data_IF_255546723467
#
_entry.id   IF_255546723467
#
_cell.length_a   1.000
_cell.length_b   1.000
_cell.length_c   1.000
_cell.angle_alpha   90.00
_cell.angle_beta   90.00
_cell.angle_gamma   90.00
#
_symmetry.space_group_name_H-M   'P 1'
#
loop_
_entity.id
_entity.type
_entity.pdbx_description
1 polymer ?
#
# COMPACT_ATOMS: atom_id res chain seq x y z
N UNK A 1 -11.70 -15.75 39.57
CA UNK A 1 -10.56 -15.04 38.36
C UNK A 1 -11.58 -14.74 36.74
N UNK A 2 -12.16 -13.57 36.89
CA UNK A 2 -12.70 -13.55 36.09
C UNK A 2 -12.05 -13.56 34.56
N UNK A 3 -12.12 -14.46 33.24
CA UNK A 3 -11.60 -14.18 32.18
C UNK A 3 -11.87 -13.01 31.81
N UNK A 4 -10.66 -12.11 31.56
CA UNK A 4 -10.71 -10.65 30.82
C UNK A 4 -10.72 -10.96 29.48
N UNK A 5 -11.57 -11.23 28.86
CA UNK A 5 -11.87 -11.10 27.48
C UNK A 5 -11.32 -9.60 26.86
N UNK A 6 -10.47 -9.24 26.29
CA UNK A 6 -9.87 -8.52 25.99
C UNK A 6 -10.53 -7.51 25.01
N UNK A 7 -11.37 -6.78 25.08
CA UNK A 7 -11.93 -6.07 24.17
C UNK A 7 -11.61 -5.25 23.01
N UNK A 8 -11.96 -5.86 21.70
CA UNK A 8 -11.41 -5.74 20.55
C UNK A 8 -12.32 -5.03 19.43
N UNK A 9 -11.49 -3.35 19.98
CA UNK A 9 -12.35 -1.85 19.58
C UNK A 9 -12.85 -2.26 18.08
N UNK A 10 -14.16 -1.49 17.91
CA UNK A 10 -14.70 -1.47 16.61
C UNK A 10 -13.88 -0.14 15.46
N UNK A 11 -13.82 -1.17 14.64
CA UNK A 11 -13.16 -0.27 13.17
C UNK A 11 -13.89 0.63 12.95
N UNK A 12 -13.47 2.61 12.63
CA UNK A 12 -14.02 3.03 11.54
C UNK A 12 -14.54 2.85 10.31
N UNK A 13 -13.19 2.67 9.85
CA UNK A 13 -12.37 2.25 8.59
C UNK A 13 -11.88 0.80 8.26
N UNK A 14 -11.71 0.38 7.33
CA UNK A 14 -10.68 -0.65 6.71
C UNK A 14 -9.68 -0.43 6.01
N UNK A 15 -8.33 -1.12 6.30
CA UNK A 15 -7.78 -0.58 4.72
C UNK A 15 -7.52 -1.89 4.23
N UNK A 16 -6.92 -1.98 3.11
CA UNK A 16 -6.67 -3.47 1.80
C UNK A 16 -5.49 -3.37 1.45
N UNK A 17 -4.48 -4.05 1.52
CA UNK A 17 -3.41 -4.07 0.88
C UNK A 17 -3.02 -5.09 0.28
N UNK A 18 -2.33 -4.71 -0.86
CA UNK A 18 -1.65 -5.62 -1.78
C UNK A 18 -0.10 -4.89 -2.43
N UNK A 19 0.66 -6.19 -3.45
CA UNK A 19 1.70 -5.23 -3.91
C UNK A 19 2.04 -5.53 -4.75
N UNK A 20 2.65 -5.04 -5.64
CA UNK A 20 3.32 -5.19 -7.11
C UNK A 20 5.24 -4.83 -6.81
N UNK A 21 5.51 -6.38 -7.76
CA UNK A 21 6.76 -6.14 -7.46
C UNK A 21 7.38 -7.33 -6.95
N UNK A 22 8.69 -7.81 -7.37
CA UNK A 22 9.43 -8.45 -6.43
C UNK A 22 9.77 -8.04 -5.36
N UNK A 23 9.73 -8.07 -3.95
CA UNK A 23 10.27 -7.44 -3.01
C UNK A 23 12.00 -7.69 -2.60
N UNK A 24 12.79 -8.61 -3.21
CA UNK A 24 13.92 -9.25 -3.15
C UNK A 24 14.60 -8.05 -3.57
N UNK A 25 16.04 -7.59 -2.69
CA UNK A 25 16.98 -6.71 -2.92
C UNK A 25 18.54 -6.93 -3.09
N UNK A 26 18.46 -8.97 -2.91
CA UNK A 26 19.98 -8.68 -3.61
C UNK A 26 20.77 -8.93 -4.83
N UNK A 27 19.18 -9.55 -5.65
CA UNK A 27 19.60 -8.71 -7.16
C UNK A 27 19.00 -8.33 -7.81
N UNK A 28 18.86 -7.08 -8.64
CA UNK A 28 17.70 -5.96 -8.93
C UNK A 28 17.86 -5.76 -10.23
N UNK A 29 16.79 -6.16 -11.29
CA UNK A 29 16.91 -5.38 -12.90
C UNK A 29 16.80 -4.04 -12.99
N UNK A 30 17.29 -3.23 -13.62
CA UNK A 30 17.76 -4.31 -15.01
C UNK A 30 19.31 -4.14 -14.84
N UNK A 31 19.89 -4.26 -13.31
CA UNK A 31 21.27 -3.94 -13.14
C UNK A 31 21.85 -5.67 -12.83
N UNK A 32 21.09 -6.17 -12.51
CA UNK A 32 21.20 -7.82 -12.89
C UNK A 32 19.79 -8.25 -13.60
N UNK A 33 20.46 -8.87 -15.14
CA UNK A 33 19.38 -9.23 -15.96
C UNK A 33 18.27 -9.86 -15.61
N UNK A 34 18.92 -11.26 -14.65
CA UNK A 34 17.88 -11.94 -13.46
C UNK A 34 17.57 -11.87 -12.05
N UNK A 35 17.52 -10.47 -12.26
CA UNK A 35 17.08 -9.50 -10.69
C UNK A 35 15.99 -9.30 -10.34
N UNK A 36 15.36 -9.32 -9.24
CA UNK A 36 13.84 -8.63 -8.83
C UNK A 36 13.66 -7.79 -9.60
N UNK A 37 12.55 -6.99 -9.72
CA UNK A 37 12.45 -6.14 -10.45
C UNK A 37 12.72 -4.60 -10.17
N UNK A 38 12.81 -3.68 -10.88
CA UNK A 38 13.09 -2.31 -10.44
C UNK A 38 12.54 -1.70 -9.77
N UNK A 39 11.35 -2.14 -9.32
CA UNK A 39 10.40 -1.48 -9.15
C UNK A 39 9.43 -2.18 -7.64
N UNK A 40 9.29 -1.75 -6.37
CA UNK A 40 8.44 -2.57 -5.77
C UNK A 40 7.47 -1.39 -5.13
N UNK A 41 6.16 -2.06 -5.19
CA UNK A 41 4.77 -1.18 -5.06
C UNK A 41 3.62 -1.69 -3.84
N UNK A 42 3.48 -0.64 -2.86
CA UNK A 42 2.50 -1.62 -1.84
C UNK A 42 1.71 -0.23 -1.48
N UNK A 43 0.67 -1.06 -2.81
CA UNK A 43 -0.85 -0.07 -2.78
C UNK A 43 -1.78 -0.22 -1.32
N UNK A 44 -2.60 0.55 -0.80
CA UNK A 44 -3.93 0.31 0.02
C UNK A 44 -4.89 1.12 -0.47
N UNK A 45 -5.94 0.31 -0.12
CA UNK A 45 -7.13 1.38 -0.41
C UNK A 45 -7.66 1.44 1.14
N UNK A 46 -8.15 2.38 1.24
CA UNK A 46 -9.02 2.58 3.21
C UNK A 46 -10.71 3.07 2.37
N UNK A 47 -11.17 2.41 3.25
CA UNK A 47 -12.90 2.68 2.88
C UNK A 47 -13.04 2.99 4.57
N UNK A 48 -14.81 3.18 4.82
CA UNK A 48 -15.47 3.28 5.59
C UNK A 48 -16.01 1.95 6.46
N UNK A 49 -15.49 1.36 7.44
CA UNK A 49 -16.11 0.11 7.66
C UNK A 49 -17.61 -0.50 7.09
N UNK A 50 -18.67 0.91 7.78
CA UNK A 50 -20.29 0.63 7.47
C UNK A 50 -20.63 0.53 5.67
N UNK A 51 -19.36 0.60 4.69
CA UNK A 51 -19.17 0.19 3.69
C UNK A 51 -18.29 -0.96 2.90
N UNK A 52 -17.69 -1.57 3.65
CA UNK A 52 -17.10 -2.86 3.59
C UNK A 52 -17.70 -3.52 2.34
N UNK A 53 -18.97 -4.09 3.56
CA UNK A 53 -19.56 -5.07 2.77
C UNK A 53 -19.88 -4.66 1.04
N UNK A 54 -20.57 -3.27 0.47
CA UNK A 54 -20.48 -2.82 -0.78
C UNK A 54 -19.39 -3.36 -2.01
N UNK A 55 -18.18 -3.28 -1.14
CA UNK A 55 -16.90 -3.65 -2.11
C UNK A 55 -17.37 -4.94 -2.78
N UNK A 56 -17.66 -5.92 -2.40
CA UNK A 56 -18.05 -7.28 -3.02
C UNK A 56 -19.33 -6.73 -4.40
N UNK A 57 -20.15 -6.44 -4.61
CA UNK A 57 -21.01 -5.65 -5.58
C UNK A 57 -20.39 -4.80 -6.74
N UNK A 58 -19.62 -4.01 -5.73
CA UNK A 58 -18.79 -2.53 -6.89
C UNK A 58 -17.70 -3.91 -7.35
N UNK A 59 -17.19 -4.91 -7.07
CA UNK A 59 -16.00 -5.61 -8.01
C UNK A 59 -16.59 -6.52 -8.81
N UNK A 60 -17.82 -6.98 -8.52
CA UNK A 60 -18.79 -8.02 -9.17
C UNK A 60 -19.57 -7.06 -10.36
N UNK A 61 -19.94 -5.52 -10.22
CA UNK A 61 -20.40 -4.46 -11.56
C UNK A 61 -19.49 -3.97 -12.62
N UNK A 62 -17.93 -4.00 -11.75
CA UNK A 62 -16.45 -4.06 -12.68
C UNK A 62 -16.68 -4.62 -13.64
N UNK A 63 -16.66 -5.97 -12.89
CA UNK A 63 -16.27 -7.36 -13.71
C UNK A 63 -17.17 -7.63 -14.83
N UNK A 64 -18.58 -6.94 -14.75
CA UNK A 64 -19.51 -6.87 -16.08
C UNK A 64 -19.79 -6.13 -17.07
N UNK A 65 -19.33 -4.61 -16.43
CA UNK A 65 -18.45 -3.38 -17.13
C UNK A 65 -17.53 -3.83 -18.00
N UNK A 66 -16.34 -4.38 -17.97
CA UNK A 66 -15.50 -5.26 -18.52
C UNK A 66 -15.55 -6.10 -19.55
N UNK A 67 -17.00 -6.91 -19.46
CA UNK A 67 -17.15 -8.17 -19.58
C UNK A 67 -15.77 -9.52 -19.28
N UNK A 68 -15.84 -9.17 -17.88
CA UNK A 68 -14.70 -9.98 -17.47
C UNK A 68 -15.34 -10.95 -16.50
N UNK A 69 -16.59 -11.68 -16.79
CA UNK A 69 -16.83 -12.18 -15.55
C UNK A 69 -16.53 -14.18 -15.25
N UNK A 70 -15.67 -14.70 -16.47
CA UNK A 70 -15.10 -15.85 -16.42
C UNK A 70 -13.88 -16.02 -15.22
N UNK A 71 -13.20 -15.03 -14.91
CA UNK A 71 -12.65 -15.05 -14.19
C UNK A 71 -13.25 -15.19 -12.62
N UNK A 72 -12.40 -15.91 -10.99
CA UNK A 72 -12.85 -15.81 -10.36
C UNK A 72 -13.55 -14.58 -9.16
N UNK A 73 -11.59 -14.24 -10.22
CA UNK A 73 -10.96 -13.09 -8.88
C UNK A 73 -10.76 -11.91 -9.92
N UNK A 74 -10.52 -10.04 -9.82
CA UNK A 74 -10.41 -9.05 -10.77
C UNK A 74 -8.88 -8.93 -10.19
N UNK A 75 -8.37 -9.55 -10.98
CA UNK A 75 -6.50 -9.56 -10.96
C UNK A 75 -6.27 -8.72 -12.54
N UNK A 76 -5.55 -7.15 -11.55
CA UNK A 76 -4.93 -6.32 -12.53
C UNK A 76 -4.33 -6.81 -13.82
N UNK A 77 -3.20 -7.65 -13.25
CA UNK A 77 -2.35 -8.45 -14.12
C UNK A 77 -2.86 -9.36 -15.36
N UNK A 78 -4.13 -9.47 -14.89
CA UNK A 78 -4.26 -10.48 -16.05
C UNK A 78 -5.20 -10.07 -17.10
N UNK A 79 -5.82 -8.41 -16.86
CA UNK A 79 -6.85 -7.63 -17.75
C UNK A 79 -5.68 -7.40 -18.95
N UNK A 80 -6.49 -7.44 -19.97
CA UNK A 80 -5.77 -7.00 -21.37
C UNK A 80 -6.25 -5.65 -21.13
N UNK A 81 -5.43 -4.80 -21.60
CA UNK A 81 -4.58 -3.49 -21.75
C UNK A 81 -5.64 -2.36 -21.39
N UNK A 82 -6.85 -2.67 -22.83
CA UNK A 82 -7.93 -1.91 -22.64
C UNK A 82 -9.31 -1.96 -21.64
N UNK A 83 -9.14 -3.12 -20.60
CA UNK A 83 -10.53 -3.06 -19.56
C UNK A 83 -9.29 -2.88 -18.41
N UNK A 84 -8.07 -1.98 -18.30
CA UNK A 84 -7.78 -1.54 -17.35
C UNK A 84 -8.31 -0.17 -16.84
N UNK A 85 -7.81 1.04 -17.69
CA UNK A 85 -8.62 2.20 -17.73
C UNK A 85 -9.50 2.23 -17.26
N UNK A 86 -10.92 1.23 -17.68
CA UNK A 86 -12.07 1.43 -16.89
C UNK A 86 -11.97 0.83 -15.60
N UNK A 87 -11.59 -0.49 -15.10
CA UNK A 87 -11.75 -0.66 -13.75
C UNK A 87 -10.89 0.58 -12.93
N UNK A 88 -10.08 1.22 -13.19
CA UNK A 88 -9.68 2.65 -12.83
C UNK A 88 -10.25 3.88 -12.29
N UNK A 89 -11.31 3.71 -13.59
CA UNK A 89 -12.33 4.93 -13.77
C UNK A 89 -13.72 4.41 -13.01
N UNK A 90 -13.79 3.73 -12.88
CA UNK A 90 -14.62 3.07 -11.58
C UNK A 90 -14.74 3.64 -10.40
N UNK A 91 -13.09 2.70 -10.01
CA UNK A 91 -12.44 2.76 -8.37
C UNK A 91 -12.25 4.49 -8.27
N UNK A 92 -11.98 5.26 -9.46
CA UNK A 92 -11.47 6.53 -9.15
C UNK A 92 -13.34 7.31 -8.41
N UNK A 93 -14.40 6.76 -8.69
CA UNK A 93 -15.51 7.15 -8.61
C UNK A 93 -15.89 6.71 -7.12
N UNK A 94 -15.89 5.92 -6.91
CA UNK A 94 -16.60 5.06 -5.69
C UNK A 94 -15.72 5.72 -4.30
N UNK A 95 -16.54 5.73 -3.09
CA UNK A 95 -16.26 6.25 -2.05
C UNK A 95 -15.16 5.76 -1.81
N UNK A 96 -13.92 5.75 -1.89
CA UNK A 96 -12.72 5.33 -1.02
C UNK A 96 -11.16 6.31 -1.20
N UNK A 97 -10.48 5.87 -0.97
CA UNK A 97 -8.96 6.84 -0.44
C UNK A 97 -7.87 5.82 -0.72
N UNK A 98 -6.97 6.32 -1.47
CA UNK A 98 -5.68 5.74 -2.26
C UNK A 98 -4.94 5.67 -1.65
N UNK A 99 -3.75 4.90 -1.37
CA UNK A 99 -2.44 5.25 -1.09
C UNK A 99 -1.69 4.45 -1.81
N UNK A 100 -0.14 5.00 -1.80
CA UNK A 100 1.11 4.19 -2.49
C UNK A 100 1.95 4.79 -2.55
N UNK A 101 3.15 3.52 -1.61
CA UNK A 101 4.54 3.19 -1.60
C UNK A 101 4.98 2.88 -3.13
N UNK A 102 5.80 4.11 -3.76
CA UNK A 102 6.66 3.02 -4.97
C UNK A 102 8.11 3.26 -4.29
N UNK A 103 8.28 2.42 -4.23
CA UNK A 103 10.32 2.02 -4.10
C UNK A 103 10.87 2.14 -5.44
N UNK A 104 12.11 2.19 -5.39
CA UNK A 104 13.07 2.00 -6.39
C UNK A 104 13.83 1.64 -5.95
N UNK A 105 13.72 0.13 -6.43
CA UNK A 105 15.41 -0.74 -5.59
C UNK A 105 16.97 -0.68 -5.94
N UNK A 106 16.69 0.16 -7.31
CA UNK A 106 18.33 0.43 -7.73
C UNK A 106 19.48 0.49 -6.93
N UNK A 107 18.77 1.80 -5.83
CA UNK A 107 19.95 2.06 -4.48
C UNK A 107 19.62 0.70 -3.33
N UNK A 108 18.83 -0.02 -3.35
CA UNK A 108 18.12 -1.18 -2.62
C UNK A 108 19.01 -2.69 -2.90
N UNK A 109 19.98 -2.19 -4.11
CA UNK A 109 21.25 -3.72 -4.34
C UNK A 109 21.90 -3.77 -3.61
N UNK A 110 22.32 -5.23 -2.99
CA UNK A 110 22.72 -5.61 -1.82
C UNK A 110 23.21 -4.83 -0.29
N UNK A 111 21.66 -4.10 -0.21
CA UNK A 111 21.93 -2.79 1.02
C UNK A 111 21.51 -3.74 1.79
N UNK A 112 22.31 -3.79 3.09
CA UNK A 112 21.69 -4.05 3.82
C UNK A 112 21.59 -3.12 5.57
N UNK A 113 20.53 -3.57 6.33
CA UNK A 113 20.58 -2.89 7.30
C UNK A 113 20.62 -3.78 8.90
N UNK A 114 21.83 -3.96 9.35
CA UNK A 114 21.99 -4.68 10.20
C UNK A 114 21.34 -4.27 11.07
N UNK A 115 20.63 -3.55 11.46
CA UNK A 115 20.18 -2.76 12.43
C UNK A 115 18.79 -3.67 12.52
N UNK A 116 18.29 -3.10 11.56
CA UNK A 116 16.43 -3.49 11.19
C UNK A 116 16.79 -5.10 11.04
N UNK A 117 17.74 -5.65 10.47
CA UNK A 117 17.76 -7.12 10.49
C UNK A 117 18.10 -8.02 11.91
N UNK A 118 19.01 -6.93 12.67
CA UNK A 118 19.01 -7.62 14.28
C UNK A 118 17.76 -7.22 14.89
N UNK A 119 17.02 -6.44 14.47
CA UNK A 119 15.08 -6.53 15.36
C UNK A 119 14.56 -6.89 14.44
N UNK A 120 14.43 -6.97 13.36
CA UNK A 120 13.52 -8.18 12.69
C UNK A 120 13.58 -9.24 12.95
N UNK A 121 12.29 -10.16 13.52
CA UNK A 121 12.48 -11.62 13.74
C UNK A 121 12.51 -12.45 12.41
N UNK A 122 12.06 -11.79 11.29
CA UNK A 122 12.97 -12.23 9.87
C UNK A 122 13.70 -11.08 8.92
N UNK A 123 15.07 -11.89 9.06
CA UNK A 123 16.45 -11.36 8.29
C UNK A 123 15.81 -10.90 7.12
N UNK A 124 14.91 -11.17 6.34
CA UNK A 124 14.82 -10.81 5.07
C UNK A 124 13.71 -9.79 4.52
N UNK A 125 12.75 -10.07 5.32
CA UNK A 125 11.35 -9.14 5.01
C UNK A 125 11.91 -7.49 5.75
N UNK A 126 12.73 -7.27 6.31
CA UNK A 126 13.23 -6.06 6.35
C UNK A 126 12.47 -4.86 5.43
N UNK A 127 12.71 -4.94 4.49
CA UNK A 127 12.13 -4.13 3.39
C UNK A 127 10.97 -3.76 2.86
N UNK A 128 10.37 -5.54 3.27
CA UNK A 128 9.08 -5.19 3.14
C UNK A 128 8.16 -4.60 3.93
N UNK A 129 8.59 -4.65 5.34
CA UNK A 129 8.13 -4.02 6.52
C UNK A 129 8.52 -2.34 6.49
N UNK A 130 9.65 -2.58 6.23
CA UNK A 130 10.00 -1.07 5.86
C UNK A 130 9.18 -0.30 4.61
N UNK A 131 8.20 -0.50 3.59
CA UNK A 131 7.44 -0.19 3.12
C UNK A 131 6.26 -0.39 3.72
N UNK A 132 5.74 -1.29 4.50
CA UNK A 132 4.35 -1.29 4.82
C UNK A 132 4.41 -0.29 6.10
N UNK A 133 6.21 0.08 6.86
CA UNK A 133 5.55 1.31 7.79
C UNK A 133 5.46 2.81 7.36
N UNK A 134 5.70 2.49 6.59
CA UNK A 134 5.34 4.06 5.40
C UNK A 134 3.92 4.54 5.40
N UNK A 135 3.62 3.20 4.54
CA UNK A 135 2.00 2.92 4.09
C UNK A 135 1.22 3.47 5.61
N UNK A 136 1.80 2.75 6.47
CA UNK A 136 0.93 2.66 8.07
C UNK A 136 0.89 4.05 8.56
N UNK A 137 2.27 4.75 8.27
CA UNK A 137 2.16 5.84 8.68
C UNK A 137 1.31 7.38 8.41
N UNK A 138 0.95 6.65 7.04
CA UNK A 138 -0.30 7.72 5.50
C UNK A 138 -1.45 7.40 6.30
N UNK A 139 -1.89 6.19 6.21
CA UNK A 139 -3.26 5.70 6.23
C UNK A 139 -3.45 6.46 7.70
N UNK A 140 -2.77 5.59 9.13
CA UNK A 140 -3.09 6.09 10.33
C UNK A 140 -3.18 7.82 10.46
N UNK A 141 -2.45 8.14 10.19
CA UNK A 141 -2.32 9.92 9.86
C UNK A 141 -4.03 10.45 9.19
N UNK A 142 -4.36 9.79 8.01
CA UNK A 142 -5.67 10.13 7.41
C UNK A 142 -6.74 9.42 8.04
N UNK A 143 -6.94 8.03 8.63
CA UNK A 143 -7.75 7.73 9.37
C UNK A 143 -8.10 8.65 10.91
N UNK A 144 -6.83 9.15 11.34
CA UNK A 144 -7.22 10.15 12.80
C UNK A 144 -7.90 11.44 12.23
N UNK A 145 -7.33 12.09 11.26
CA UNK A 145 -7.77 13.42 10.27
C UNK A 145 -8.85 13.40 10.71
N UNK A 146 -9.82 11.96 9.68
CA UNK A 146 -10.73 12.28 8.65
C UNK A 146 -11.77 11.80 10.44
N UNK A 147 -11.37 10.97 10.70
CA UNK A 147 -12.38 10.12 12.31
C UNK A 147 -12.50 12.03 13.20
N UNK A 148 -11.62 12.54 13.71
CA UNK A 148 -11.49 13.73 14.36
C UNK A 148 -12.27 14.53 13.39
N UNK A 149 -11.98 15.15 11.97
CA UNK A 149 -12.88 15.37 11.36
C UNK A 149 -14.48 15.57 11.56
N UNK A 150 -15.20 13.90 11.68
CA UNK A 150 -16.13 13.77 11.94
C UNK A 150 -16.74 13.50 12.77
N UNK A 151 -16.30 13.23 14.22
CA UNK A 151 -16.85 12.87 15.29
C UNK A 151 -16.01 13.41 16.54
N UNK A 152 -14.78 14.08 16.46
CA UNK A 152 -14.00 14.84 17.52
C UNK A 152 -12.66 14.05 17.93
N UNK A 153 -12.84 12.42 17.54
CA UNK A 153 -11.97 11.83 18.40
C UNK A 153 -11.21 10.56 17.10
N UNK A 154 -10.28 10.41 17.03
CA UNK A 154 -9.31 9.44 16.58
C UNK A 154 -10.16 8.20 16.58
N UNK A 155 -10.48 7.64 15.59
CA UNK A 155 -11.12 6.25 15.15
C UNK A 155 -10.45 4.67 14.78
N UNK A 156 -10.36 3.56 15.36
CA UNK A 156 -9.15 2.94 14.70
C UNK A 156 -9.77 2.30 13.31
N UNK A 157 -8.44 1.62 12.52
CA UNK A 157 -9.04 0.94 11.60
C UNK A 157 -8.48 -0.56 11.34
N UNK A 158 -9.32 -1.14 10.88
CA UNK A 158 -8.50 -2.50 10.27
C UNK A 158 -8.08 -2.94 9.52
N UNK A 159 -6.96 -3.80 9.43
CA UNK A 159 -6.02 -3.70 8.29
C UNK A 159 -6.09 -4.77 7.79
N UNK A 160 -6.05 -5.77 6.35
CA UNK A 160 -6.03 -6.34 5.48
C UNK A 160 -5.31 -6.66 4.56
N UNK A 161 -4.78 -7.58 4.96
CA UNK A 161 -4.01 -7.83 3.98
C UNK A 161 -3.53 -9.35 3.20
N UNK A 162 -3.75 -9.22 1.76
CA UNK A 162 -3.46 -9.94 1.06
C UNK A 162 -2.58 -10.95 1.01
N UNK A 163 -2.85 -11.99 1.42
CA UNK A 163 -1.53 -13.66 1.26
C UNK A 163 -1.28 -13.70 0.03
N UNK A 164 0.25 -13.73 -0.43
CA UNK A 164 1.14 -14.45 -1.18
C UNK A 164 2.04 -15.15 -0.80
N UNK A 165 1.83 -16.37 -1.45
CA UNK A 165 2.81 -17.65 -1.16
C UNK A 165 4.12 -16.77 -0.97
N UNK A 166 5.21 -17.29 0.42
CA UNK A 166 6.08 -16.45 0.88
C UNK A 166 6.47 -15.35 1.60
N UNK A 167 5.59 -15.06 1.90
CA UNK A 167 5.54 -14.05 3.02
C UNK A 167 4.71 -14.56 4.35
N UNK A 168 5.40 -14.56 5.54
CA UNK A 168 4.80 -15.12 6.87
C UNK A 168 4.11 -13.42 6.93
N UNK A 169 2.70 -13.16 7.05
CA UNK A 169 2.36 -12.06 7.36
C UNK A 169 1.78 -12.08 8.51
N UNK A 170 2.30 -13.23 9.73
CA UNK A 170 2.13 -13.05 11.04
C UNK A 170 2.72 -12.54 11.64
N UNK A 171 3.77 -12.01 10.75
CA UNK A 171 4.83 -10.97 11.33
C UNK A 171 4.56 -8.87 11.11
N UNK A 172 3.12 -8.78 10.51
CA UNK A 172 3.12 -7.83 10.09
C UNK A 172 2.52 -7.29 11.71
N UNK A 173 1.55 -7.85 12.21
CA UNK A 173 0.79 -7.91 13.42
C UNK A 173 2.11 -8.06 14.81
N UNK A 174 2.95 -8.83 14.74
CA UNK A 174 4.17 -8.38 15.74
C UNK A 174 5.25 -7.08 15.69
N UNK A 175 5.35 -6.92 14.05
CA UNK A 175 5.78 -5.78 14.34
C UNK A 175 5.34 -4.57 14.41
N UNK A 176 4.19 -4.37 14.23
CA UNK A 176 2.75 -3.37 14.63
C UNK A 176 2.86 -2.93 15.89
N UNK A 177 3.03 -4.35 16.87
CA UNK A 177 2.89 -4.21 18.00
C UNK A 177 4.27 -3.67 18.61
N UNK A 178 5.42 -4.38 18.22
CA UNK A 178 6.82 -3.76 17.86
C UNK A 178 6.67 -2.35 17.88
N UNK A 179 6.43 -1.55 16.72
CA UNK A 179 6.52 -0.53 16.98
C UNK A 179 5.77 0.26 17.91
N UNK A 180 4.76 0.11 18.04
CA UNK A 180 3.73 0.57 19.27
C UNK A 180 5.01 0.88 20.87
N UNK A 181 4.82 -0.50 21.05
CA UNK A 181 6.27 -0.73 22.14
C UNK A 181 7.33 0.72 22.30
N UNK A 182 8.04 0.35 20.88
CA UNK A 182 8.94 1.37 20.71
C UNK A 182 8.52 2.63 20.49
N UNK A 183 7.47 3.13 20.36
CA UNK A 183 6.60 4.59 20.20
C UNK A 183 6.55 4.94 21.65
N UNK A 184 6.05 4.03 22.56
CA UNK A 184 5.17 4.50 24.05
C UNK A 184 6.37 4.65 24.90
N UNK A 185 7.19 4.02 24.18
CA UNK A 185 9.12 4.07 25.12
C UNK A 185 10.05 4.71 24.81
N UNK A 186 9.62 5.67 23.81
CA UNK A 186 10.35 6.67 23.08
C UNK A 186 11.70 6.43 22.27
N UNK A 187 11.91 5.00 22.33
CA UNK A 187 12.89 4.45 21.54
C UNK A 187 12.72 4.29 19.33
N UNK A 188 11.65 4.91 19.15
CA UNK A 188 11.68 4.49 18.10
C UNK A 188 12.46 5.14 16.82
N UNK A 189 13.33 4.43 16.29
CA UNK A 189 14.36 4.32 15.30
C UNK A 189 14.39 6.28 14.15
N UNK A 190 12.83 5.79 13.91
CA UNK A 190 12.70 6.49 12.47
C UNK A 190 11.31 7.52 13.39
N UNK A 191 11.93 8.77 13.34
CA UNK A 191 10.72 9.49 13.94
C UNK A 191 10.51 10.74 13.47
N UNK A 192 10.67 11.01 12.16
CA UNK A 192 10.26 12.02 11.03
C UNK A 192 8.88 11.56 11.00
N UNK A 193 8.50 10.45 11.09
CA UNK A 193 7.24 10.47 11.37
C UNK A 193 6.68 9.15 11.83
N UNK A 194 5.66 8.80 12.84
CA UNK A 194 5.29 7.59 13.21
C UNK A 194 3.97 7.08 13.25
N UNK A 195 3.72 6.15 13.20
CA UNK A 195 1.75 5.85 12.87
C UNK A 195 1.47 6.12 14.36
N UNK A 196 -0.01 6.64 13.97
CA UNK A 196 -0.74 6.88 15.27
C UNK A 196 -1.47 5.85 15.54
N UNK A 197 -0.82 5.09 16.41
CA UNK A 197 -1.26 3.79 17.48
C UNK A 197 -2.92 4.69 18.69
N UNK A 198 -3.34 5.23 18.43
CA UNK A 198 -4.54 5.50 18.52
C UNK A 198 -5.64 5.51 17.71
N UNK A 199 -4.76 5.40 16.50
CA UNK A 199 -5.90 4.50 14.82
C UNK A 199 -5.34 3.01 15.04
N UNK A 200 -4.21 3.07 15.21
CA UNK A 200 -3.90 1.51 14.46
C UNK A 200 -3.47 0.23 15.97
N UNK A 201 -4.68 -1.03 15.85
CA UNK A 201 -4.63 -1.98 17.29
C UNK A 201 -3.95 -3.29 16.31
N UNK A 202 -2.97 -3.56 16.94
CA UNK A 202 -2.23 -4.86 16.05
C UNK A 202 -3.63 -6.25 16.07
N UNK A 203 -4.53 -6.01 17.28
CA UNK A 203 -5.40 -6.63 17.17
C UNK A 203 -6.79 -6.88 15.99
N UNK A 204 -6.68 -5.57 15.25
CA UNK A 204 -7.38 -5.63 14.34
C UNK A 204 -6.28 -5.66 12.40
N UNK A 205 -5.60 -6.66 13.25
CA UNK A 205 -4.88 -7.08 11.44
C UNK A 205 -5.05 -8.62 11.15
N UNK A 206 -5.87 -8.47 10.13
CA UNK A 206 -6.39 -9.60 8.99
C UNK A 206 -5.26 -9.92 8.15
N UNK A 207 -5.13 -11.40 8.15
CA UNK A 207 -4.32 -12.02 6.10
C UNK A 207 -5.36 -12.63 5.99
N UNK A 208 -5.90 -12.15 4.38
CA UNK A 208 -6.93 -13.41 3.82
C UNK A 208 -6.26 -13.67 2.63
N UNK A 209 -6.68 -14.74 1.86
CA UNK A 209 -5.97 -15.14 0.67
C UNK A 209 -6.84 -13.89 -0.31
N UNK A 210 -5.73 -13.37 -1.33
CA UNK A 210 -6.02 -12.68 -2.42
C UNK A 210 -7.65 -12.94 -2.77
N UNK A 211 -7.70 -14.04 -3.34
CA UNK A 211 -9.15 -14.13 -3.96
C UNK A 211 -10.24 -14.56 -3.21
N UNK A 212 -10.02 -14.18 -1.88
CA UNK A 212 -11.17 -13.82 -1.12
C UNK A 212 -11.74 -12.52 -0.97
N UNK A 213 -11.44 -11.79 -1.18
CA UNK A 213 -11.37 -10.03 -0.87
C UNK A 213 -11.63 -9.24 -1.94
N UNK A 214 -12.68 -8.54 -2.47
CA UNK A 214 -12.73 -8.00 -2.99
C UNK A 214 -12.23 -6.15 -2.77
N UNK A 215 -11.92 -6.20 -1.02
CA UNK A 215 -10.69 -4.78 -1.03
C UNK A 215 -9.26 -5.23 -1.34
N UNK A 216 -8.84 -6.43 -1.33
CA UNK A 216 -7.76 -7.14 -1.71
C UNK A 216 -7.34 -6.87 -2.83
N UNK A 217 -8.80 -7.43 -4.05
CA UNK A 217 -8.44 -7.28 -5.79
C UNK A 217 -8.39 -5.71 -5.59
N UNK A 218 -9.43 -4.87 -5.35
CA UNK A 218 -9.04 -2.97 -5.54
C UNK A 218 -7.63 -2.63 -4.85
N UNK A 219 -7.13 -3.41 -4.09
CA UNK A 219 -5.68 -3.07 -3.92
C UNK A 219 -4.69 -3.57 -4.76
N UNK A 220 -4.45 -4.22 -5.44
CA UNK A 220 -4.14 -4.99 -6.25
C UNK A 220 -3.75 -4.04 -7.53
N UNK A 221 -5.03 -3.65 -7.73
CA UNK A 221 -5.50 -2.50 -9.35
C UNK A 221 -4.59 -1.38 -8.62
N UNK A 222 -4.58 -0.46 -7.33
CA UNK A 222 -3.91 0.57 -7.25
C UNK A 222 -2.02 -0.03 -6.99
N UNK A 223 -1.86 -1.15 -6.64
CA UNK A 223 -0.17 -0.93 -6.27
C UNK A 223 0.08 -1.60 -7.47
N UNK A 224 -0.88 -2.47 -8.94
CA UNK A 224 -0.22 -2.72 -10.27
C UNK A 224 -0.57 -1.76 -11.33
N UNK A 225 -0.90 -0.73 -11.04
CA UNK A 225 -1.21 0.63 -11.80
C UNK A 225 -0.35 1.94 -11.42
N UNK A 226 0.40 1.25 -10.41
CA UNK A 226 1.50 2.02 -10.09
C UNK A 226 2.51 1.80 -10.14
N UNK A 227 3.21 0.77 -9.96
CA UNK A 227 4.16 -0.69 -10.51
C UNK A 227 4.39 -0.20 -12.11
N UNK A 228 3.37 -0.07 -12.69
CA UNK A 228 3.02 -0.17 -14.76
C UNK A 228 3.47 1.03 -14.82
N UNK A 229 2.98 1.79 -14.35
CA UNK A 229 3.21 3.46 -14.45
C UNK A 229 5.19 4.30 -13.88
N UNK A 230 5.71 2.88 -13.02
CA UNK A 230 6.62 3.55 -12.62
C UNK A 230 7.82 3.05 -13.38
N UNK A 231 7.45 1.24 -13.94
CA UNK A 231 8.68 0.67 -14.87
C UNK A 231 8.62 0.83 -15.70
N UNK A 232 9.06 2.20 -16.37
CA UNK A 232 9.08 2.43 -18.05
C UNK A 232 9.87 1.51 -18.66
N UNK A 233 10.68 0.72 -18.54
CA UNK A 233 11.56 -0.40 -19.03
C UNK A 233 10.64 -1.44 -19.30
N UNK A 234 9.54 -1.77 -18.71
CA UNK A 234 8.90 -2.75 -19.16
C UNK A 234 7.75 -2.27 -20.77
N UNK A 235 7.77 -3.90 -21.71
CA UNK A 235 6.85 -3.47 -22.67
C UNK A 235 5.66 -3.12 -22.22
N UNK A 236 4.94 -3.30 -21.32
CA UNK A 236 3.69 -2.74 -21.36
C UNK A 236 3.62 -1.84 -20.13
N UNK A 237 4.57 -0.42 -20.43
CA UNK A 237 4.32 0.64 -19.83
C UNK A 237 3.34 1.30 -20.20
N UNK A 238 2.37 2.02 -19.15
CA UNK A 238 1.52 2.59 -19.49
C UNK A 238 1.26 3.72 -17.90
N UNK A 239 1.37 5.15 -17.94
CA UNK A 239 0.70 5.75 -17.09
C UNK A 239 -0.55 6.06 -16.88
N UNK A 240 -1.37 5.89 -17.91
CA UNK A 240 -2.94 6.19 -17.46
C UNK A 240 -3.58 5.69 -16.51
N UNK A 241 -3.74 4.56 -16.11
CA UNK A 241 -4.40 4.04 -15.36
C UNK A 241 -4.23 4.29 -13.87
N UNK A 242 -2.58 4.65 -13.60
CA UNK A 242 -2.35 5.22 -12.37
C UNK A 242 -2.90 6.61 -12.28
N UNK A 243 -3.12 7.57 -13.54
CA UNK A 243 -3.55 8.97 -13.44
C UNK A 243 -5.18 8.50 -13.37
N UNK A 244 -5.80 7.72 -13.56
CA UNK A 244 -6.62 7.83 -13.51
C UNK A 244 -7.45 7.46 -12.17
N UNK A 245 -6.61 7.36 -11.31
CA UNK A 245 -6.78 7.40 -9.50
C UNK A 245 -6.98 7.78 -9.30
N UNK A 246 -6.34 9.37 -9.59
CA UNK A 246 -6.43 10.85 -9.09
C UNK A 246 -7.59 11.29 -8.44
N UNK A 247 -8.49 11.23 -8.58
CA UNK A 247 -9.54 11.24 -7.70
C UNK A 247 -9.39 11.29 -6.75
N UNK A 248 -9.03 9.82 -5.97
CA UNK A 248 -8.99 9.56 -4.65
C UNK A 248 -8.16 8.96 -3.82
N UNK A 249 -6.50 9.24 -4.86
CA UNK A 249 -5.59 9.55 -4.56
C UNK A 249 -5.30 10.68 -3.27
N UNK A 250 -5.06 10.18 -1.37
CA UNK A 250 -4.94 10.84 -0.50
C UNK A 250 -4.44 12.19 -0.43
N UNK A 251 -5.08 13.35 -0.23
CA UNK A 251 -3.97 14.35 -0.29
C UNK A 251 -3.86 15.22 1.47
N UNK A 252 -2.50 15.33 1.16
CA UNK A 252 -2.79 15.71 3.07
C UNK A 252 -3.20 17.34 3.16
N UNK A 253 -3.21 18.01 3.90
CA UNK A 253 -3.34 19.43 4.65
C UNK A 253 -2.94 20.58 3.27
N UNK A 254 -1.54 20.22 2.94
CA UNK A 254 -1.25 20.95 1.59
C UNK A 254 -2.13 20.43 0.45
N UNK A 255 -2.92 19.92 -0.03
CA UNK A 255 -3.21 19.52 -0.96
C UNK A 255 -2.91 19.02 -1.92
N UNK A 256 -1.42 18.26 -1.50
CA UNK A 256 -0.76 17.67 -2.37
C UNK A 256 -0.77 16.22 -2.08
N UNK A 257 -0.55 15.02 -3.21
CA UNK A 257 -0.56 13.55 -3.13
C UNK A 257 0.73 13.54 -2.65
N UNK A 258 2.00 13.86 -3.01
CA UNK A 258 3.34 13.67 -2.79
C UNK A 258 3.69 13.68 -1.34
N UNK A 259 4.27 12.54 -1.35
CA UNK A 259 4.98 12.34 -0.03
C UNK A 259 3.43 11.63 1.40
N UNK A 260 2.05 11.92 1.23
CA UNK A 260 1.15 11.53 1.52
C UNK A 260 0.92 10.08 0.76
N UNK A 261 -0.49 10.40 0.21
CA UNK A 261 -1.12 9.40 -1.09
C UNK A 261 -1.04 8.73 -2.11
N UNK A 262 0.77 9.58 -2.55
CA UNK A 262 1.82 8.83 -3.00
C UNK A 262 2.87 9.07 -2.46
N UNK A 263 4.05 8.34 -2.06
CA UNK A 263 4.92 8.22 -1.56
C UNK A 263 6.54 7.43 -2.42
N UNK A 264 7.13 7.72 -2.71
CA UNK A 264 8.34 7.62 -3.46
C UNK A 264 9.53 7.30 -2.47
N UNK A 265 10.17 6.06 -3.05
CA UNK A 265 11.06 6.05 -2.26
C UNK A 265 12.39 5.55 -3.41
N UNK A 266 13.56 6.05 -3.08
CA UNK A 266 14.37 6.71 -1.01
C UNK A 266 13.62 8.21 -1.34
N UNK A 267 13.98 8.62 0.12
CA UNK A 267 13.35 10.08 0.37
C UNK A 267 14.19 11.01 -0.50
N UNK A 268 15.52 10.75 -0.47
CA UNK A 268 16.34 11.10 -1.74
C UNK A 268 16.21 11.23 -3.26
N UNK A 269 14.76 11.76 -3.31
CA UNK A 269 14.72 11.02 -5.06
C UNK A 269 15.10 11.74 -5.72
N UNK A 270 16.41 12.62 -5.43
CA UNK A 270 17.22 13.32 -6.96
C UNK A 270 17.90 12.06 -6.89
N UNK A 271 18.24 11.27 -6.04
CA UNK A 271 19.78 10.35 -6.88
C UNK A 271 19.36 8.99 -7.39
N UNK A 272 17.78 9.14 -7.82
CA UNK A 272 16.95 7.71 -8.07
C UNK A 272 17.48 7.58 -9.94
N UNK A 273 18.66 8.74 -10.48
CA UNK A 273 18.52 8.88 -12.23
C UNK A 273 17.39 8.32 -12.65
N UNK A 274 16.37 8.86 -12.69
CA UNK A 274 15.53 8.47 -13.52
C UNK A 274 15.32 8.70 -14.72
N UNK A 275 14.86 7.89 -15.31
CA UNK A 275 13.96 8.19 -17.18
C UNK A 275 13.03 9.65 -17.05
N UNK A 276 12.84 10.53 -17.72
CA UNK A 276 12.05 11.47 -17.99
C UNK A 276 10.92 10.68 -18.38
N UNK A 277 10.41 9.27 -18.75
CA UNK A 277 9.63 8.33 -19.12
C UNK A 277 8.61 8.08 -17.24
N UNK A 278 9.91 7.09 -16.23
CA UNK A 278 9.73 7.29 -15.12
C UNK A 278 9.27 8.01 -14.59
N UNK A 279 9.65 9.85 -13.96
CA UNK A 279 9.58 11.12 -13.44
C UNK A 279 8.35 11.25 -14.10
N UNK A 280 7.63 10.60 -14.68
CA UNK A 280 6.24 11.60 -15.40
C UNK A 280 4.92 10.93 -14.69
N UNK A 281 4.85 9.92 -13.98
CA UNK A 281 3.76 9.48 -13.08
C UNK A 281 4.00 10.49 -11.35
N UNK A 282 5.33 10.54 -11.17
CA UNK A 282 5.75 11.09 -9.87
C UNK A 282 5.40 12.84 -10.08
N UNK A 283 5.62 12.94 -11.08
CA UNK A 283 5.67 15.16 -11.96
C UNK A 283 4.07 15.02 -11.59
N UNK A 284 3.11 14.12 -12.25
CA UNK A 284 1.68 14.04 -12.26
C UNK A 284 1.35 14.08 -10.18
N UNK A 285 1.66 13.14 -9.99
CA UNK A 285 1.21 13.48 -8.22
C UNK A 285 2.24 14.16 -7.69
N UNK A 286 2.67 15.39 -7.66
CA UNK A 286 3.18 16.96 -7.38
C UNK A 286 4.57 16.24 -6.53
N UNK A 287 5.44 15.76 -7.50
CA UNK A 287 6.84 15.17 -7.28
C UNK A 287 7.61 16.81 -7.75
N UNK A 288 8.90 17.11 -7.38
CA UNK A 288 9.39 17.87 -8.35
C UNK A 288 10.41 17.10 -8.34
N UNK A 289 11.13 16.22 -9.73
CA UNK A 289 11.89 15.40 -9.93
C UNK A 289 12.08 15.78 -11.54
#
# INVERSE_FOLDING_TARGET
>A
MGDGQEYTPEPAFVAFFDEAGDPGTRAVFPIDPNGASEWFTVGCVVVRASKENSLVELVRDIKKSIYSQQSPDLHFRNLVEHKKRPVCDALASADMRFFVVASNKKKMRLYRNPQAEAVSLHKHNWFYNYCIRIVLERISQWCAERSISEGGEPRHVKLVFSRRGGHSYRHVRTYTQLLNIQAAQGNIYQTARVPDFRVLDHRLIEVIDHNKSAGCQIADVVASAFFQAANAGQKRWNTEYAEALAPRIARGRNRRCANYGVTLLPWRNWTLNLTDAQKQIFRFYDYEI
#
